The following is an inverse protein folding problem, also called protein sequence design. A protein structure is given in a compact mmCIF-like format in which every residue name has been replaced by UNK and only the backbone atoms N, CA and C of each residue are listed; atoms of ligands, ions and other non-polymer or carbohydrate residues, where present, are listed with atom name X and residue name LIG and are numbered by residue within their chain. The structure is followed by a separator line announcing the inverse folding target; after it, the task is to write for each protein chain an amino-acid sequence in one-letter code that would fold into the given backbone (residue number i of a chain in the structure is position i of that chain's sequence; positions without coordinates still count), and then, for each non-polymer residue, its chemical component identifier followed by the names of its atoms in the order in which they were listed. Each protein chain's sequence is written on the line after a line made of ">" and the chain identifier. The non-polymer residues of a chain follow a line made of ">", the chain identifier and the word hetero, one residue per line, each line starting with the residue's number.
data_IF_501142843454
#
_entry.id   IF_501142843454
#
_cell.length_a   1.000
_cell.length_b   1.000
_cell.length_c   1.000
_cell.angle_alpha   90.00
_cell.angle_beta   90.00
_cell.angle_gamma   90.00
#
_symmetry.space_group_name_H-M   'P 1'
#
loop_
_entity.id
_entity.type
_entity.pdbx_description
1 polymer ?
#
# COMPACT_ATOMS: atom_id res chain seq x y z
N UNK A 1 -12.24 16.88 -0.10
CA UNK A 1 -13.05 16.41 -1.21
C UNK A 1 -11.63 16.08 -2.14
N UNK A 2 -11.92 14.56 -1.73
CA UNK A 2 -10.83 13.43 -2.68
C UNK A 2 -11.46 13.22 -3.69
N UNK A 3 -12.81 13.12 -3.76
CA UNK A 3 -13.38 12.62 -5.21
C UNK A 3 -13.49 12.71 -6.17
N UNK A 4 -12.60 13.69 -6.49
CA UNK A 4 -12.19 14.64 -8.34
C UNK A 4 -11.01 13.81 -8.39
N UNK A 5 -10.51 13.10 -7.60
CA UNK A 5 -9.08 12.46 -7.95
C UNK A 5 -8.74 11.04 -8.14
N UNK A 6 -10.53 10.43 -7.96
CA UNK A 6 -10.37 8.92 -8.10
C UNK A 6 -10.86 8.56 -9.86
N UNK A 7 -9.98 7.76 -10.23
CA UNK A 7 -10.86 7.28 -11.42
C UNK A 7 -12.08 6.47 -11.56
N UNK A 8 -13.33 6.12 -12.15
CA UNK A 8 -14.60 5.67 -12.24
C UNK A 8 -14.35 4.20 -11.51
N UNK A 9 -13.32 3.17 -12.16
CA UNK A 9 -13.13 1.83 -11.44
C UNK A 9 -12.83 1.92 -10.11
N UNK A 10 -11.54 3.26 -10.10
CA UNK A 10 -11.47 3.28 -8.14
C UNK A 10 -12.52 3.29 -7.35
N UNK A 11 -13.41 4.34 -7.94
CA UNK A 11 -14.49 4.75 -7.35
C UNK A 11 -15.40 3.52 -6.90
N UNK A 12 -15.71 2.55 -8.21
CA UNK A 12 -16.71 1.09 -8.25
C UNK A 12 -16.02 0.57 -7.21
N UNK A 13 -14.80 0.40 -7.09
CA UNK A 13 -13.55 -0.40 -6.56
C UNK A 13 -14.14 -0.47 -4.54
N UNK A 14 -13.99 0.88 -4.52
CA UNK A 14 -14.41 1.51 -3.23
C UNK A 14 -15.40 1.36 -2.89
N UNK A 15 -16.31 1.90 -3.86
CA UNK A 15 -18.39 1.28 -3.78
C UNK A 15 -18.36 -0.11 -3.14
N UNK A 16 -17.79 -1.17 -4.11
CA UNK A 16 -18.00 -2.39 -3.69
C UNK A 16 -17.24 -2.81 -1.65
N UNK A 17 -16.29 -1.73 -2.02
CA UNK A 17 -15.68 -2.46 0.03
C UNK A 17 -16.41 -1.31 0.86
N UNK A 18 -17.14 -0.33 0.66
CA UNK A 18 -18.49 0.52 1.64
C UNK A 18 -19.29 -0.36 1.48
N UNK A 19 -20.22 -1.07 0.72
CA UNK A 19 -21.11 -1.65 0.69
C UNK A 19 -20.53 -3.55 1.28
N UNK A 20 -19.61 -3.69 1.48
CA UNK A 20 -19.63 -4.76 1.83
C UNK A 20 -19.74 -4.28 3.58
N UNK A 21 -19.25 -3.23 3.80
CA UNK A 21 -19.27 -2.97 5.11
C UNK A 21 -20.30 -2.44 5.55
N UNK A 22 -21.70 -2.25 4.84
CA UNK A 22 -22.98 -1.86 5.27
C UNK A 22 -22.94 -0.19 5.02
N UNK A 23 -22.04 0.24 4.53
CA UNK A 23 -21.56 2.04 4.99
C UNK A 23 -22.03 3.03 3.25
N UNK A 24 -22.21 4.01 3.07
CA UNK A 24 -21.98 4.47 2.10
C UNK A 24 -20.67 5.11 1.44
N UNK A 25 -20.37 5.21 0.58
CA UNK A 25 -19.09 5.60 -0.20
C UNK A 25 -18.29 5.73 0.20
N UNK A 26 -18.70 7.52 0.81
CA UNK A 26 -18.12 8.90 1.09
C UNK A 26 -17.91 8.51 2.70
N UNK A 27 -18.76 7.45 3.34
CA UNK A 27 -18.11 7.48 4.79
C UNK A 27 -17.24 6.34 4.66
N UNK A 28 -17.26 5.43 4.16
CA UNK A 28 -16.21 4.72 3.82
C UNK A 28 -14.58 5.44 3.20
N UNK A 29 -14.64 6.64 2.44
CA UNK A 29 -13.77 7.57 2.36
C UNK A 29 -13.09 7.93 3.43
N UNK A 30 -14.06 8.54 4.09
CA UNK A 30 -13.65 9.13 5.69
C UNK A 30 -13.18 8.46 6.20
N UNK A 31 -13.52 7.16 6.92
CA UNK A 31 -12.87 6.04 7.13
C UNK A 31 -11.56 5.30 7.19
N UNK A 32 -11.59 5.53 5.93
CA UNK A 32 -10.19 4.90 5.37
C UNK A 32 -8.77 6.11 5.30
N UNK A 33 -9.76 7.23 5.10
CA UNK A 33 -8.45 8.56 5.53
C UNK A 33 -7.87 8.35 6.65
N UNK A 34 -8.65 8.48 7.48
CA UNK A 34 -8.36 8.35 8.82
C UNK A 34 -8.03 7.30 9.66
N UNK A 35 -8.27 5.99 9.02
CA UNK A 35 -7.19 5.05 9.77
C UNK A 35 -5.70 4.97 8.72
N UNK A 36 -5.77 5.31 7.12
CA UNK A 36 -4.62 5.52 6.80
C UNK A 36 -3.73 6.72 7.80
N UNK A 37 -4.38 7.34 8.38
CA UNK A 37 -3.78 8.26 9.16
C UNK A 37 -3.05 7.69 10.27
N UNK A 38 -3.81 6.65 11.22
CA UNK A 38 -3.22 5.55 12.35
C UNK A 38 -2.55 4.87 11.37
N UNK A 39 -2.29 4.03 10.82
CA UNK A 39 -1.45 3.10 10.19
C UNK A 39 -0.22 3.86 9.71
N UNK A 40 -0.49 4.85 9.59
CA UNK A 40 1.04 5.93 8.88
C UNK A 40 1.61 5.96 10.30
N UNK A 41 1.15 6.18 11.51
CA UNK A 41 1.90 6.35 12.55
C UNK A 41 1.94 4.89 13.31
N UNK A 42 1.45 4.11 13.45
CA UNK A 42 1.95 2.64 13.47
C UNK A 42 3.01 2.10 12.61
N UNK A 43 2.73 2.24 11.25
CA UNK A 43 4.23 1.81 10.37
C UNK A 43 5.04 2.04 10.63
N UNK A 44 5.18 3.69 10.64
CA UNK A 44 6.39 4.32 11.63
C UNK A 44 7.01 3.86 12.67
N UNK A 45 5.50 3.21 13.93
CA UNK A 45 6.62 2.64 14.73
C UNK A 45 6.66 1.01 14.89
N UNK A 46 6.24 0.56 13.88
CA UNK A 46 6.77 -0.74 13.44
C UNK A 46 7.22 -0.79 12.08
N UNK A 47 8.25 -0.35 12.14
CA UNK A 47 9.98 -0.31 11.12
C UNK A 47 10.87 -0.85 12.55
N UNK A 48 10.76 -1.82 12.30
CA UNK A 48 12.16 -2.36 13.26
C UNK A 48 13.44 -2.17 12.67
N UNK A 49 14.43 -1.44 13.42
CA UNK A 49 15.60 -0.63 13.18
C UNK A 49 16.48 -1.78 12.23
N UNK A 50 16.58 -1.17 10.84
CA UNK A 50 17.32 -2.08 9.83
C UNK A 50 18.89 -2.27 10.97
N UNK A 51 19.00 -3.51 11.68
CA UNK A 51 19.81 -3.82 12.28
C UNK A 51 20.07 -5.19 11.09
N UNK A 52 21.42 -5.13 10.45
CA UNK A 52 22.07 -6.06 9.98
C UNK A 52 21.51 -7.28 9.68
N UNK A 53 20.64 -7.73 8.78
CA UNK A 53 20.05 -9.32 8.13
C UNK A 53 20.80 -8.64 6.73
N UNK A 54 22.01 -9.20 6.97
CA UNK A 54 22.85 -9.18 5.29
C UNK A 54 21.50 -9.88 4.33
N UNK A 55 21.70 -8.76 3.28
CA UNK A 55 20.18 -7.98 2.47
C UNK A 55 20.23 -9.85 1.74
N UNK A 56 19.77 -10.70 1.91
CA UNK A 56 19.41 -12.01 1.29
C UNK A 56 19.01 -11.06 -0.46
N UNK A 57 19.78 -11.19 -1.45
CA UNK A 57 19.66 -10.72 -2.68
C UNK A 57 17.79 -10.64 -3.26
N UNK A 58 17.55 -9.50 -3.82
CA UNK A 58 16.22 -9.18 -3.99
C UNK A 58 16.05 -9.63 -5.60
N UNK A 59 15.26 -10.05 -5.56
CA UNK A 59 14.70 -10.52 -6.84
C UNK A 59 15.18 -10.00 -8.21
N UNK A 60 15.44 -8.52 -8.30
CA UNK A 60 15.93 -7.42 -8.89
C UNK A 60 17.76 -7.42 -8.63
N UNK A 61 18.62 -7.92 -7.93
CA UNK A 61 19.35 -8.02 -7.69
C UNK A 61 20.21 -9.64 -8.27
N UNK A 62 19.16 -10.25 -8.25
CA UNK A 62 19.41 -11.80 -8.72
C UNK A 62 19.31 -11.58 -10.62
N UNK A 63 18.31 -10.60 -10.85
CA UNK A 63 18.14 -10.69 -12.46
C UNK A 63 19.39 -9.70 -12.27
N UNK A 64 20.06 -9.02 -12.27
CA UNK A 64 21.50 -8.08 -12.81
C UNK A 64 22.14 -9.05 -12.51
N UNK A 65 22.40 -9.77 -11.65
CA UNK A 65 23.88 -11.07 -11.30
C UNK A 65 23.91 -11.68 -12.77
N UNK A 66 22.33 -12.22 -12.53
CA UNK A 66 22.06 -13.41 -14.50
C UNK A 66 22.98 -12.35 -15.11
N UNK A 67 22.50 -10.97 -15.15
CA UNK A 67 23.06 -10.25 -17.13
C UNK A 67 24.39 -10.09 -16.89
N UNK A 68 25.00 -9.60 -15.97
CA UNK A 68 26.49 -9.29 -15.76
C UNK A 68 27.07 -10.06 -15.45
N UNK A 69 26.45 -11.60 -15.77
CA UNK A 69 27.93 -12.43 -15.68
C UNK A 69 27.99 -13.27 -17.48
N UNK A 70 28.82 -12.79 -18.22
CA UNK A 70 29.38 -13.16 -19.18
C UNK A 70 29.75 -14.74 -19.33
N UNK A 71 29.61 -15.57 -20.00
CA UNK A 71 29.62 -16.64 -20.17
C UNK A 71 31.46 -17.38 -20.02
#
# INVERSE_FOLDING_TARGET
>A
MSDRKMTDAQRAYEAKRAAKSGMSLEKWLVEKDKRAAQDAREAAAATPKATEAAKKPSFFSRLLEKAQKPL
#
